data_IF_311366205642
#
_entry.id   IF_311366205642
#
_cell.length_a   1.000
_cell.length_b   1.000
_cell.length_c   1.000
_cell.angle_alpha   90.00
_cell.angle_beta   90.00
_cell.angle_gamma   90.00
#
_symmetry.space_group_name_H-M   'P 1'
#
loop_
_entity.id
_entity.type
_entity.pdbx_description
1 polymer ?
#
# COMPACT_ATOMS: atom_id res chain seq x y z
N UNK A 1 35.58 2.89 -28.42
CA UNK A 1 35.84 2.96 -27.65
C UNK A 1 36.71 2.26 -26.68
N UNK A 2 37.60 2.34 -26.34
CA UNK A 2 38.50 1.92 -25.38
C UNK A 2 38.31 1.39 -24.41
N UNK A 3 38.31 -0.11 -23.65
CA UNK A 3 37.82 -0.36 -22.66
C UNK A 3 38.72 -0.04 -21.73
N UNK A 4 38.31 0.38 -20.67
CA UNK A 4 39.05 0.76 -18.97
C UNK A 4 38.13 -0.32 -18.02
N UNK A 5 39.81 -0.50 -16.73
CA UNK A 5 39.16 -1.17 -15.78
C UNK A 5 38.59 -0.11 -15.05
N UNK A 6 37.51 -0.38 -14.06
CA UNK A 6 37.18 0.38 -13.09
C UNK A 6 36.90 -0.49 -11.84
N UNK A 7 37.13 -0.05 -10.49
CA UNK A 7 37.09 -0.59 -9.18
C UNK A 7 35.76 0.71 -8.62
N UNK A 8 34.56 -0.52 -8.32
CA UNK A 8 33.41 0.58 -7.92
C UNK A 8 33.19 -0.07 -6.57
N UNK A 9 32.81 1.26 -5.28
CA UNK A 9 32.55 0.69 -4.29
C UNK A 9 31.15 1.50 -3.89
N UNK A 10 30.11 1.09 -3.76
CA UNK A 10 28.53 1.61 -3.54
C UNK A 10 28.34 0.87 -2.03
N UNK A 11 27.49 1.59 -1.45
CA UNK A 11 26.57 1.46 -0.39
C UNK A 11 25.44 2.35 -1.10
N UNK A 12 24.16 1.18 -0.45
CA UNK A 12 22.59 1.95 -0.99
C UNK A 12 21.90 1.12 0.84
N UNK A 13 21.15 2.04 1.18
CA UNK A 13 20.10 1.73 2.05
C UNK A 13 18.67 2.00 1.11
N UNK A 14 17.78 1.09 0.79
CA UNK A 14 16.77 0.97 -0.06
C UNK A 14 15.70 0.77 0.65
N UNK A 15 14.47 1.57 0.47
CA UNK A 15 13.39 1.60 1.69
C UNK A 15 11.65 1.71 0.64
N UNK A 16 11.76 0.54 -0.18
CA UNK A 16 10.37 0.78 -0.70
C UNK A 16 9.18 1.01 -0.52
N UNK A 17 9.24 1.53 1.05
CA UNK A 17 7.63 1.94 1.48
C UNK A 17 7.32 3.46 1.17
N UNK A 18 8.74 4.03 1.04
CA UNK A 18 8.51 5.83 0.21
C UNK A 18 8.27 5.53 -1.22
N UNK A 19 8.15 4.93 -2.12
CA UNK A 19 8.33 4.40 -3.21
C UNK A 19 6.23 4.48 -3.49
N UNK A 20 6.01 3.31 -2.67
CA UNK A 20 4.50 2.47 -2.66
C UNK A 20 3.84 3.96 -2.03
N UNK A 21 4.02 4.68 -1.11
CA UNK A 21 3.44 5.72 -0.18
C UNK A 21 3.23 6.92 -1.31
N UNK A 22 4.49 6.97 -2.45
CA UNK A 22 4.40 8.16 -2.96
C UNK A 22 3.22 7.71 -4.45
N UNK A 23 3.22 6.21 -4.21
CA UNK A 23 2.74 5.90 -6.07
C UNK A 23 0.94 6.15 -5.32
N UNK A 24 0.50 5.64 -4.08
CA UNK A 24 -0.73 5.92 -3.18
C UNK A 24 -0.88 7.08 -3.17
N UNK A 25 -0.31 8.11 -2.66
CA UNK A 25 -0.33 9.83 -2.84
C UNK A 25 -0.86 9.92 -4.26
N UNK A 26 0.13 9.69 -5.36
CA UNK A 26 0.01 10.04 -6.78
C UNK A 26 -1.83 10.15 -7.41
N UNK A 27 -2.10 8.83 -7.10
CA UNK A 27 -3.82 7.83 -7.57
C UNK A 27 -4.30 8.67 -6.93
N UNK A 28 -4.50 8.77 -5.54
CA UNK A 28 -5.61 9.37 -4.91
C UNK A 28 -5.54 10.39 -4.75
N UNK A 29 -4.46 11.58 -4.68
CA UNK A 29 -4.71 13.30 -5.61
C UNK A 29 -5.36 13.24 -6.90
N UNK A 30 -4.99 12.33 -7.68
CA UNK A 30 -5.44 11.97 -9.33
C UNK A 30 -7.15 11.43 -9.32
N UNK A 31 -7.44 10.89 -8.34
CA UNK A 31 -9.01 9.47 -8.52
C UNK A 31 -9.71 11.52 -7.97
N UNK A 32 -9.44 12.45 -6.64
CA UNK A 32 -9.54 13.47 -5.76
C UNK A 32 -10.02 13.93 -7.33
N UNK A 33 -9.24 14.32 -7.70
CA UNK A 33 -9.43 15.56 -9.21
C UNK A 33 -10.59 15.28 -10.25
N UNK A 34 -10.16 14.05 -10.84
CA UNK A 34 -11.24 13.02 -11.76
C UNK A 34 -12.63 13.67 -10.99
N UNK A 35 -12.80 13.00 -10.02
CA UNK A 35 -13.96 12.80 -9.12
C UNK A 35 -14.56 14.50 -9.12
N UNK A 36 -14.10 15.33 -8.75
CA UNK A 36 -14.40 16.41 -8.62
C UNK A 36 -14.97 17.06 -9.85
N UNK A 37 -14.29 16.81 -11.08
CA UNK A 37 -14.14 17.19 -12.12
C UNK A 37 -15.69 16.47 -13.18
N UNK A 38 -16.44 15.24 -12.29
CA UNK A 38 -16.92 14.03 -13.03
C UNK A 38 -16.94 13.45 -13.78
N UNK A 39 -15.42 13.39 -14.09
CA UNK A 39 -14.87 11.96 -14.79
C UNK A 39 -14.81 11.03 -14.05
N UNK A 40 -15.75 10.08 -14.36
CA UNK A 40 -16.08 8.85 -13.90
C UNK A 40 -15.17 7.70 -14.76
N UNK A 41 -14.86 7.64 -15.91
CA UNK A 41 -14.69 6.34 -17.20
C UNK A 41 -13.36 6.16 -16.24
N UNK A 42 -13.27 4.47 -15.92
CA UNK A 42 -12.02 4.03 -15.57
C UNK A 42 -11.82 4.45 -14.65
N UNK A 43 -12.43 5.53 -13.67
CA UNK A 43 -11.25 5.69 -12.37
C UNK A 43 -12.03 4.80 -11.17
N UNK A 44 -12.58 3.39 -11.54
CA UNK A 44 -12.86 2.37 -10.69
C UNK A 44 -11.06 1.86 -10.57
N UNK A 45 -11.01 1.83 -11.78
CA UNK A 45 -9.67 1.08 -12.04
C UNK A 45 -8.39 1.32 -11.49
N UNK A 46 -8.13 2.89 -11.30
CA UNK A 46 -7.48 3.61 -10.84
C UNK A 46 -7.63 3.52 -8.90
N UNK A 47 -9.05 3.43 -8.69
CA UNK A 47 -9.52 3.22 -6.88
C UNK A 47 -8.56 2.30 -6.96
N UNK A 48 -8.93 1.44 -7.68
CA UNK A 48 -8.71 -0.07 -7.11
C UNK A 48 -6.79 -0.14 -6.75
N UNK A 49 -6.28 -0.20 -8.38
CA UNK A 49 -4.73 0.64 -7.97
C UNK A 49 -4.29 1.04 -6.87
N UNK A 50 -5.12 2.43 -6.60
CA UNK A 50 -4.45 2.71 -5.35
C UNK A 50 -5.01 2.40 -4.25
N UNK A 51 -5.49 1.69 -4.16
CA UNK A 51 -5.98 1.10 -2.13
C UNK A 51 -4.95 -0.19 -2.27
N UNK A 52 -4.42 -0.95 -3.24
CA UNK A 52 -3.80 -2.07 -3.57
C UNK A 52 -2.34 -0.89 -3.40
N UNK A 53 -2.05 0.28 -3.46
CA UNK A 53 -0.96 0.74 -3.28
C UNK A 53 -0.63 1.36 -1.92
N UNK A 54 -2.00 1.16 -1.24
CA UNK A 54 -2.24 1.85 -0.08
C UNK A 54 -1.29 1.00 1.10
N UNK A 55 -2.24 -0.50 0.69
CA UNK A 55 -1.99 -1.80 1.25
C UNK A 55 -0.89 -2.02 1.47
N UNK A 56 0.02 -2.27 0.16
CA UNK A 56 1.18 -2.53 0.37
C UNK A 56 2.44 -1.66 0.75
N UNK A 57 1.67 0.06 0.74
CA UNK A 57 3.04 1.23 1.59
C UNK A 57 2.55 0.65 3.11
N UNK A 58 1.37 0.44 3.80
CA UNK A 58 1.15 -0.34 5.17
C UNK A 58 2.30 -1.67 5.52
N UNK A 59 1.86 -2.74 4.80
CA UNK A 59 2.96 -3.57 4.37
C UNK A 59 4.65 -3.30 4.89
N UNK A 60 4.80 -3.06 3.74
CA UNK A 60 6.69 -2.14 3.77
C UNK A 60 6.69 -1.77 4.99
N UNK A 61 5.77 -0.43 5.42
CA UNK A 61 6.39 0.25 6.79
C UNK A 61 6.28 -0.66 7.55
N UNK A 62 5.54 -1.71 7.78
CA UNK A 62 5.55 -2.44 8.90
C UNK A 62 6.81 -3.33 9.24
N UNK A 63 7.31 -4.07 7.38
CA UNK A 63 8.77 -4.49 7.63
C UNK A 63 9.69 -3.69 7.26
N UNK A 64 9.79 -2.38 7.29
CA UNK A 64 10.60 -1.23 7.72
C UNK A 64 10.85 -1.38 9.14
N UNK A 65 9.54 -0.97 9.91
CA UNK A 65 10.16 -0.71 11.47
C UNK A 65 10.34 -2.15 12.25
N UNK A 66 9.76 -3.43 11.60
CA UNK A 66 10.38 -4.51 11.89
C UNK A 66 12.03 -4.70 11.81
N UNK A 67 12.23 -4.29 10.62
CA UNK A 67 13.48 -4.66 10.44
C UNK A 67 14.45 -3.69 11.41
N UNK A 68 13.96 -2.84 11.36
CA UNK A 68 15.25 -1.65 12.50
C UNK A 68 14.91 -1.80 14.14
N UNK A 69 14.04 -2.51 14.14
CA UNK A 69 13.60 -2.53 15.81
C UNK A 69 13.20 -3.81 16.38
N UNK A 70 13.24 -4.92 15.59
CA UNK A 70 12.84 -6.26 16.26
C UNK A 70 14.02 -7.30 15.65
N UNK A 71 14.79 -7.93 16.38
CA UNK A 71 16.21 -9.18 16.16
C UNK A 71 15.45 -10.25 15.16
N UNK A 72 15.97 -10.95 14.32
CA UNK A 72 15.58 -11.80 13.64
C UNK A 72 14.27 -11.61 12.99
N UNK A 73 13.62 -10.22 12.43
CA UNK A 73 12.44 -9.84 12.01
C UNK A 73 12.32 -11.02 10.57
N UNK A 74 10.58 -11.38 11.09
CA UNK A 74 10.56 -12.29 9.82
C UNK A 74 9.56 -11.37 8.28
N UNK A 75 10.17 -10.57 7.74
CA UNK A 75 9.33 -10.15 6.68
C UNK A 75 8.18 -10.58 5.82
N UNK A 76 8.21 -12.28 5.61
CA UNK A 76 7.21 -12.85 5.15
C UNK A 76 6.60 -13.01 6.30
N UNK A 77 6.29 -12.78 7.28
CA UNK A 77 4.92 -13.57 8.02
C UNK A 77 3.64 -12.47 7.76
N UNK A 78 2.68 -12.93 7.91
CA UNK A 78 1.49 -12.59 7.97
C UNK A 78 1.06 -11.40 7.62
N UNK A 79 0.58 -10.81 7.21
CA UNK A 79 0.37 -8.93 7.52
C UNK A 79 0.03 -8.84 8.56
N UNK A 80 -1.21 -8.76 9.55
CA UNK A 80 -1.63 -8.66 10.40
C UNK A 80 -0.47 -9.07 11.88
N UNK A 81 0.04 -10.39 11.42
CA UNK A 81 1.07 -10.38 12.64
C UNK A 81 1.69 -9.62 12.46
N UNK A 82 2.79 -8.74 11.21
CA UNK A 82 3.55 -7.98 11.64
C UNK A 82 3.23 -6.87 12.18
N UNK A 83 1.78 -6.20 11.57
CA UNK A 83 1.09 -4.96 12.52
C UNK A 83 1.82 -5.22 13.66
N UNK A 84 0.76 -6.40 14.26
CA UNK A 84 0.78 -7.11 16.08
C UNK A 84 1.95 -6.93 16.52
N UNK A 85 3.32 -7.48 15.62
CA UNK A 85 4.50 -7.24 16.67
C UNK A 85 5.13 -5.98 16.13
N UNK A 86 5.04 -5.15 15.43
CA UNK A 86 5.42 -3.64 15.45
C UNK A 86 4.51 -2.97 16.28
N UNK A 87 3.57 -3.00 16.62
CA UNK A 87 2.55 -2.08 17.02
C UNK A 87 2.72 -2.53 18.73
N UNK A 88 3.43 -4.44 19.17
CA UNK A 88 3.62 -4.55 20.30
C UNK A 88 5.13 -3.81 21.02
N UNK A 89 6.23 -4.08 20.05
CA UNK A 89 6.99 -3.56 20.02
C UNK A 89 7.27 -2.28 20.43
N UNK A 90 6.22 -1.29 19.89
CA UNK A 90 6.26 0.04 20.40
C UNK A 90 6.09 0.37 21.35
N UNK A 91 4.65 -0.83 22.08
CA UNK A 91 3.66 -0.40 23.14
C UNK A 91 2.45 0.60 22.85
N UNK A 92 2.20 0.06 21.38
CA UNK A 92 0.66 0.04 21.06
C UNK A 92 -0.11 -1.03 20.99
N UNK A 93 -1.40 -0.74 21.50
CA UNK A 93 -2.46 -1.56 21.79
C UNK A 93 -3.45 -1.48 20.23
N UNK A 94 -3.20 -1.89 19.20
CA UNK A 94 -4.10 -1.54 18.27
C UNK A 94 -5.93 -2.32 18.23
N UNK A 95 -6.72 -1.63 18.16
CA UNK A 95 -8.07 -1.77 18.10
C UNK A 95 -8.80 -1.82 16.90
N UNK A 96 -8.57 -2.86 16.16
CA UNK A 96 -9.33 -3.39 14.64
C UNK A 96 -10.57 -3.24 14.86
N UNK A 97 -11.35 -2.94 15.58
CA UNK A 97 -13.13 -2.67 16.10
C UNK A 97 -13.16 -0.65 15.37
N UNK A 98 -12.19 -0.32 15.27
CA UNK A 98 -12.19 1.26 15.34
C UNK A 98 -11.04 2.34 14.30
N UNK A 99 -11.04 3.13 13.83
CA UNK A 99 -10.38 3.73 12.93
C UNK A 99 -9.15 3.87 13.59
N UNK A 100 -8.10 4.22 13.64
CA UNK A 100 -7.54 3.70 12.10
C UNK A 100 -7.20 2.16 11.86
N UNK A 101 -7.21 1.37 12.97
CA UNK A 101 -7.00 0.02 12.75
C UNK A 101 -7.71 -0.86 11.93
N UNK A 102 -8.82 -0.77 12.15
CA UNK A 102 -10.00 -1.28 10.84
C UNK A 102 -10.44 -0.87 9.76
N UNK A 103 -9.06 0.25 9.68
CA UNK A 103 -9.02 0.46 8.16
C UNK A 103 -7.58 -0.21 7.39
N UNK A 104 -6.27 -0.57 8.25
CA UNK A 104 -5.37 -0.98 8.20
C UNK A 104 -6.26 -2.56 7.84
N UNK A 105 -6.95 -3.10 8.86
CA UNK A 105 -7.52 -4.43 8.24
C UNK A 105 -8.40 -4.46 6.94
N UNK A 106 -9.47 -3.62 6.59
CA UNK A 106 -9.64 -3.57 5.38
C UNK A 106 -9.15 -3.62 4.48
N UNK A 107 -8.06 -3.08 4.45
CA UNK A 107 -7.26 -2.48 3.19
C UNK A 107 -6.05 -4.05 2.81
N UNK A 108 -6.09 -4.92 4.41
CA UNK A 108 -5.63 -6.13 3.87
C UNK A 108 -6.17 -7.06 3.23
N UNK A 109 -7.87 -7.16 4.39
CA UNK A 109 -8.86 -7.89 3.41
C UNK A 109 -9.04 -7.72 1.74
N UNK A 110 -8.92 -6.65 1.27
CA UNK A 110 -9.33 -5.82 -0.12
C UNK A 110 -7.56 -6.62 -0.81
N UNK A 111 -6.82 -6.28 -0.28
CA UNK A 111 -5.22 -6.65 -1.05
C UNK A 111 -5.18 -8.04 -1.13
N UNK A 112 -5.95 -9.13 -0.18
CA UNK A 112 -6.16 -10.47 -0.55
C UNK A 112 -6.96 -11.22 -0.82
N UNK A 113 -7.83 -10.11 -1.19
CA UNK A 113 -9.16 -10.74 -2.58
C UNK A 113 -8.46 -11.04 -3.77
N UNK A 114 -8.05 -9.42 -4.11
CA UNK A 114 -7.36 -8.99 -5.32
C UNK A 114 -5.76 -10.11 -5.58
N UNK A 115 -5.17 -10.30 -4.83
CA UNK A 115 -4.07 -11.20 -4.81
C UNK A 115 -4.11 -12.77 -4.76
N UNK A 116 -5.22 -12.85 -4.39
CA UNK A 116 -5.70 -14.50 -4.33
C UNK A 116 -6.81 -14.75 -5.64
N UNK A 117 -7.21 -14.04 -5.85
CA UNK A 117 -8.30 -13.97 -7.84
C UNK A 117 -9.04 -14.97 -7.88
N UNK A 118 -9.65 -15.64 -7.10
CA UNK A 118 -9.82 -17.56 -7.25
C UNK A 118 -11.21 -16.92 -8.01
N UNK A 119 -11.41 -17.62 -8.94
CA UNK A 119 -12.56 -17.70 -9.27
C UNK A 119 -13.84 -17.73 -8.76
N UNK A 120 -15.00 -17.39 -9.06
CA UNK A 120 -16.00 -17.33 -7.90
C UNK A 120 -17.32 -17.64 -9.26
N UNK A 121 -18.29 -18.61 -9.02
CA UNK A 121 -19.45 -18.80 -9.77
C UNK A 121 -20.45 -17.71 -8.70
N UNK A 122 -21.12 -17.22 -8.80
CA UNK A 122 -22.26 -17.06 -7.80
C UNK A 122 -23.64 -17.13 -8.57
N UNK A 123 -24.98 -18.00 -8.40
CA UNK A 123 -25.98 -18.47 -8.97
C UNK A 123 -26.88 -17.31 -7.65
N UNK A 124 -27.52 -16.56 -8.34
CA UNK A 124 -28.75 -15.74 -7.76
C UNK A 124 -29.92 -15.99 -8.43
N UNK A 125 -31.32 -16.78 -7.91
CA UNK A 125 -32.38 -16.43 -8.12
C UNK A 125 -33.32 -15.53 -7.59
N UNK A 126 -33.79 -14.41 -8.09
CA UNK A 126 -34.37 -13.09 -7.41
C UNK A 126 -35.50 -13.37 -8.35
N UNK A 127 -37.12 -12.76 -8.09
CA UNK A 127 -37.90 -12.05 -8.67
C UNK A 127 -37.81 -10.64 -8.05
N UNK A 128 -37.44 -9.42 -9.15
CA UNK A 128 -37.79 -8.28 -8.32
C UNK A 128 -38.55 -6.98 -9.37
N UNK A 129 -38.85 -6.52 -9.32
CA UNK A 129 -39.99 -5.50 -9.66
C UNK A 129 -38.84 -4.43 -9.06
N UNK A 130 -38.71 -3.74 -10.70
CA UNK A 130 -37.99 -2.66 -10.90
C UNK A 130 -38.09 -2.55 -12.62
N UNK A 131 -37.41 -0.71 -12.67
CA UNK A 131 -37.23 -0.37 -14.24
C UNK A 131 -35.95 -0.61 -14.43
N UNK A 132 -36.53 -0.68 -16.00
CA UNK A 132 -34.99 -0.78 -16.76
C UNK A 132 -33.71 0.20 -16.08
N UNK A 133 -34.07 1.39 -16.04
CA UNK A 133 -32.96 2.08 -15.25
C UNK A 133 -32.01 1.55 -14.04
N UNK A 134 -32.81 1.18 -13.06
CA UNK A 134 -32.82 0.65 -11.85
C UNK A 134 -32.66 -0.45 -11.81
N UNK A 135 -32.44 -1.69 -12.63
CA UNK A 135 -32.05 -2.61 -13.24
C UNK A 135 -30.50 -2.87 -13.54
N UNK A 136 -30.52 -1.61 -14.55
CA UNK A 136 -29.09 -1.67 -14.99
C UNK A 136 -27.96 -0.61 -13.97
N UNK A 137 -28.71 -0.17 -12.72
CA UNK A 137 -27.99 0.75 -11.85
C UNK A 137 -27.28 -0.05 -10.47
N UNK A 138 -28.63 -1.62 -10.16
CA UNK A 138 -28.87 -2.41 -9.29
C UNK A 138 -27.32 -3.41 -9.35
N UNK A 139 -26.17 -3.28 -9.97
CA UNK A 139 -24.89 -4.30 -10.02
C UNK A 139 -24.80 -5.72 -10.01
N UNK A 140 -26.10 -6.14 -10.44
CA UNK A 140 -26.32 -7.39 -10.55
C UNK A 140 -25.21 -8.52 -10.40
N UNK A 141 -24.27 -7.94 -11.49
CA UNK A 141 -22.57 -8.78 -11.97
C UNK A 141 -22.04 -7.93 -11.25
N UNK A 142 -21.94 -7.44 -10.12
CA UNK A 142 -20.62 -6.53 -9.40
C UNK A 142 -20.20 -7.67 -8.48
N UNK A 143 -18.54 -7.59 -8.82
CA UNK A 143 -17.73 -8.50 -7.68
C UNK A 143 -17.89 -7.97 -6.58
N UNK A 144 -17.53 -9.43 -5.03
CA UNK A 144 -17.69 -8.67 -3.83
C UNK A 144 -17.13 -7.50 -3.85
N UNK A 145 -15.65 -7.34 -4.24
CA UNK A 145 -14.73 -6.89 -4.19
C UNK A 145 -14.65 -5.31 -4.45
N UNK A 146 -15.95 -5.22 -5.80
CA UNK A 146 -16.20 -4.04 -6.48
C UNK A 146 -16.82 -2.91 -5.10
N UNK A 147 -17.62 -3.66 -4.95
CA UNK A 147 -18.34 -2.73 -3.75
C UNK A 147 -17.29 -1.71 -2.70
N UNK A 148 -16.00 -2.14 -2.09
CA UNK A 148 -14.77 -1.75 -1.72
C UNK A 148 -14.77 -0.48 -2.24
N UNK A 149 -14.70 -0.37 -3.74
CA UNK A 149 -13.60 0.51 -4.83
C UNK A 149 -14.56 1.51 -4.74
N UNK A 150 -14.40 2.29 -3.75
CA UNK A 150 -14.77 3.75 -3.66
C UNK A 150 -14.07 5.03 -3.05
N UNK A 151 -14.06 6.22 -4.00
CA UNK A 151 -13.48 7.41 -3.21
C UNK A 151 -13.37 7.61 -1.97
N UNK A 152 -13.93 7.30 -1.36
CA UNK A 152 -14.55 7.46 0.24
C UNK A 152 -13.59 6.44 1.14
N UNK A 153 -12.97 4.90 0.25
CA UNK A 153 -12.00 4.13 0.97
C UNK A 153 -10.99 5.01 0.83
N UNK A 154 -10.96 5.21 -0.73
CA UNK A 154 -9.75 5.63 -1.00
C UNK A 154 -9.03 6.60 0.04
N UNK A 155 -9.47 7.36 0.32
CA UNK A 155 -9.34 9.14 1.17
C UNK A 155 -8.92 8.36 2.42
N UNK A 156 -10.08 7.19 3.39
CA UNK A 156 -9.84 6.67 4.48
C UNK A 156 -8.77 6.19 4.39
N UNK A 157 -8.52 4.82 3.47
CA UNK A 157 -7.46 4.15 3.73
C UNK A 157 -6.16 5.04 3.69
N UNK A 158 -5.76 6.00 2.59
CA UNK A 158 -4.28 6.65 2.93
C UNK A 158 -4.69 7.58 4.13
N UNK A 159 -5.39 8.35 4.51
CA UNK A 159 -5.27 9.20 5.91
C UNK A 159 -5.32 7.91 6.74
N UNK A 160 -5.75 6.72 7.03
CA UNK A 160 -5.61 6.10 8.55
C UNK A 160 -3.80 5.54 8.13
N UNK A 161 -3.72 5.18 7.38
CA UNK A 161 -1.89 4.44 7.09
C UNK A 161 -0.90 5.75 7.08
N UNK A 162 -1.50 7.34 6.96
CA UNK A 162 -0.20 8.26 7.46
C UNK A 162 -0.85 8.56 8.81
N UNK A 163 -1.79 8.21 9.50
CA UNK A 163 -2.26 8.62 11.03
C UNK A 163 -0.97 7.14 11.66
N UNK A 164 -1.37 6.22 11.40
CA UNK A 164 -0.83 4.87 11.79
C UNK A 164 1.03 5.18 11.47
N UNK A 165 1.49 5.38 10.27
CA UNK A 165 2.76 5.60 10.26
C UNK A 165 3.54 6.64 11.10
N UNK A 166 2.56 7.94 11.11
CA UNK A 166 3.30 9.08 12.20
C UNK A 166 3.36 8.51 13.65
N UNK A 167 1.85 7.92 13.74
CA UNK A 167 2.30 7.48 15.64
C UNK A 167 3.14 6.66 15.19
N UNK A 168 3.70 5.82 14.55
CA UNK A 168 4.65 4.35 14.75
C UNK A 168 6.19 5.06 14.93
N UNK A 169 6.35 5.74 13.71
CA UNK A 169 7.21 6.17 13.35
C UNK A 169 7.92 6.90 14.52
N UNK A 170 6.68 8.20 15.40
CA UNK A 170 7.31 9.12 16.16
C UNK A 170 7.64 8.33 17.85
N UNK A 171 6.56 6.83 18.13
CA UNK A 171 7.42 5.68 18.63
C UNK A 171 9.01 5.25 18.79
N UNK A 172 9.14 5.02 17.68
CA UNK A 172 10.19 4.30 17.03
C UNK A 172 11.39 5.36 17.46
N UNK A 173 11.13 6.71 17.30
CA UNK A 173 12.26 7.32 17.67
C UNK A 173 13.26 7.45 16.31
N UNK A 174 13.37 6.93 15.36
CA UNK A 174 13.68 6.95 14.01
C UNK A 174 13.72 8.45 14.03
N UNK A 175 14.54 9.08 12.96
CA UNK A 175 14.98 10.62 12.55
C UNK A 175 13.71 9.64 11.21
N UNK A 176 13.19 10.85 10.55
CA UNK A 176 12.94 10.78 9.35
C UNK A 176 13.82 10.76 8.53
N UNK A 177 15.00 11.59 8.60
CA UNK A 177 15.65 10.90 7.43
C UNK A 177 16.75 9.93 6.90
N UNK A 178 16.52 9.01 8.57
CA UNK A 178 16.50 7.62 8.55
C UNK A 178 15.88 6.25 7.77
N UNK A 179 14.62 6.72 7.37
CA UNK A 179 13.40 6.28 6.42
C UNK A 179 13.79 6.81 4.99
N UNK A 180 14.68 7.55 4.77
CA UNK A 180 14.80 7.69 3.34
C UNK A 180 15.82 6.39 2.49
N UNK A 181 15.64 6.80 1.58
CA UNK A 181 16.53 5.69 0.83
C UNK A 181 17.58 6.86 0.55
N UNK A 182 19.01 6.05 0.59
CA UNK A 182 20.19 6.60 0.94
C UNK A 182 21.74 5.97 0.27
N UNK A 183 22.72 6.54 0.09
CA UNK A 183 23.50 5.69 -0.40
C UNK A 183 25.38 6.78 -1.03
N UNK A 184 26.33 5.99 -1.22
CA UNK A 184 27.24 6.35 -1.66
C UNK A 184 27.76 5.68 -2.63
N UNK A 185 28.47 6.25 -3.62
CA UNK A 185 29.16 5.83 -4.26
C UNK A 185 30.64 6.11 -4.76
N UNK A 186 31.94 5.32 -5.09
CA UNK A 186 33.35 5.58 -5.39
C UNK A 186 33.65 4.81 -6.57
N UNK A 187 33.99 5.61 -7.10
CA UNK A 187 34.78 4.95 -9.05
C UNK A 187 36.11 5.51 -8.86
N UNK A 188 36.78 4.28 -8.99
CA UNK A 188 38.30 4.53 -8.76
C UNK A 188 38.58 3.95 -10.56
N UNK A 189 39.22 5.02 -10.95
CA UNK A 189 40.05 4.16 -12.76
C UNK A 189 41.54 3.43 -11.99
N UNK A 190 41.24 2.12 -12.36
CA UNK A 190 42.48 1.14 -12.15
C UNK A 190 43.41 1.47 -13.55
N UNK A 191 42.75 1.23 -14.82
CA UNK A 191 43.98 0.76 -16.31
C UNK A 191 43.13 1.03 -17.58
N UNK A 192 43.59 1.37 -18.60
CA UNK A 192 42.99 1.78 -19.81
C UNK A 192 43.25 0.10 -20.53
N UNK A 193 42.51 -0.72 -21.24
CA UNK A 193 42.36 -1.70 -21.52
C UNK A 193 42.22 -1.51 -22.96
N UNK A 194 44.16 -1.97 -23.77
CA UNK A 194 44.37 -1.53 -24.88
C UNK A 194 43.31 -2.31 -25.75
#
# INVERSE_FOLDING_TARGET
MAKARFRIQEHKDIYIHNDLANAAFYFKERISERLKNDDREGVGIEMMACLTMIAFAVEARMNFLGYKLIEKWKERAPYMVKVEKVTKRLGVAPDFGERPYKTIESLKNFRDALAHGKPLEIRTDVEVEATEEELRGRGYLGAPWEASVTGEFVEMGFEDMEVVWRDLLARSKLGVMETITQGGATISFIEALG
#
